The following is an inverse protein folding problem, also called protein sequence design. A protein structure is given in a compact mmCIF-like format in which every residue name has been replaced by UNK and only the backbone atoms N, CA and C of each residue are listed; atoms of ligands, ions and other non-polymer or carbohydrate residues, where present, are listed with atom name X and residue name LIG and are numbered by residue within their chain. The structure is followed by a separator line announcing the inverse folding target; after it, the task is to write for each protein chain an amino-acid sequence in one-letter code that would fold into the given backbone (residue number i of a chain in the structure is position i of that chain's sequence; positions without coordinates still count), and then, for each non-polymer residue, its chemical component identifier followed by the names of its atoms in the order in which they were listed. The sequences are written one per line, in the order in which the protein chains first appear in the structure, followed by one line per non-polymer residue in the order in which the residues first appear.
data_IF_837959174632
#
_entry.id   IF_837959174632
#
_cell.length_a   1.000
_cell.length_b   1.000
_cell.length_c   1.000
_cell.angle_alpha   90.00
_cell.angle_beta   90.00
_cell.angle_gamma   90.00
#
_symmetry.space_group_name_H-M   'P 1'
#
loop_
_entity.id
_entity.type
_entity.pdbx_description
1 polymer ?
#
# COMPACT_ATOMS: atom_id res chain seq x y z
N UNK A 1 7.65 -0.38 68.03
CA UNK A 1 7.34 -1.27 67.13
C UNK A 1 6.50 -0.68 65.94
N UNK A 2 6.86 -0.21 64.74
CA UNK A 2 5.81 -0.45 63.26
C UNK A 2 6.79 0.25 62.54
N UNK A 3 7.50 -0.26 61.96
CA UNK A 3 8.64 0.45 60.78
C UNK A 3 7.79 -0.29 59.37
N UNK A 4 7.65 1.00 58.70
CA UNK A 4 6.83 1.09 57.63
C UNK A 4 7.60 0.82 56.67
N UNK A 5 7.96 -0.42 55.84
CA UNK A 5 8.62 -0.30 54.91
C UNK A 5 7.71 -0.32 53.23
N UNK A 6 8.84 0.74 52.65
CA UNK A 6 8.13 1.66 51.56
C UNK A 6 9.13 0.54 50.18
N UNK A 7 7.70 0.31 49.71
CA UNK A 7 7.45 -1.06 48.92
C UNK A 7 8.34 0.13 47.27
N UNK A 8 9.39 -0.32 47.09
CA UNK A 8 9.27 0.79 45.89
C UNK A 8 9.15 -0.38 44.41
N UNK A 9 7.73 -0.26 43.83
CA UNK A 9 7.49 -0.73 42.55
C UNK A 9 8.70 -0.02 41.89
N UNK A 10 9.62 -0.81 41.44
CA UNK A 10 10.66 -0.19 39.96
C UNK A 10 9.40 -0.92 38.61
N UNK A 11 9.09 0.13 38.36
CA UNK A 11 8.19 -0.25 37.04
C UNK A 11 9.43 -0.32 35.74
N UNK A 12 9.88 -1.22 35.41
CA UNK A 12 10.65 -1.91 34.10
C UNK A 12 9.96 -1.98 32.89
N UNK A 13 10.00 -0.61 32.59
CA UNK A 13 9.23 -0.49 31.34
C UNK A 13 10.63 -0.78 30.29
N UNK A 14 10.19 -2.23 29.57
CA UNK A 14 11.21 -2.70 28.69
C UNK A 14 10.76 -1.51 27.60
N UNK A 15 11.74 -0.84 27.33
CA UNK A 15 12.21 -0.03 25.70
C UNK A 15 12.08 -1.49 24.63
N UNK A 16 10.93 -1.57 23.87
CA UNK A 16 10.47 -2.22 23.04
C UNK A 16 11.34 -1.46 21.71
N UNK A 17 12.82 -1.70 22.06
CA UNK A 17 13.63 -1.02 20.42
C UNK A 17 12.65 -1.61 19.42
N UNK A 18 12.41 -0.48 18.76
CA UNK A 18 11.97 -0.74 18.05
C UNK A 18 12.21 -1.62 16.18
N UNK A 19 12.47 -2.42 16.28
CA UNK A 19 13.35 -2.99 15.42
C UNK A 19 12.32 -2.61 14.04
N UNK A 20 13.12 -1.92 12.99
CA UNK A 20 12.86 -1.80 11.90
C UNK A 20 12.67 -3.41 11.47
N UNK A 21 12.01 -3.46 10.51
CA UNK A 21 11.27 -5.09 9.97
C UNK A 21 12.00 -5.42 9.14
N UNK A 22 11.92 -6.82 8.92
CA UNK A 22 12.75 -7.47 8.46
C UNK A 22 11.84 -7.31 6.69
N UNK A 23 12.42 -7.15 5.95
CA UNK A 23 11.52 -7.00 4.36
C UNK A 23 10.90 -8.35 4.23
N UNK A 24 9.48 -8.70 4.00
CA UNK A 24 9.10 -9.56 3.55
C UNK A 24 9.52 -10.50 2.32
N UNK A 25 9.47 -11.82 2.27
CA UNK A 25 9.63 -12.28 0.91
C UNK A 25 9.43 -11.58 -0.09
N UNK A 26 8.04 -11.31 -0.48
CA UNK A 26 7.40 -10.82 -1.71
C UNK A 26 8.17 -9.75 -1.46
N UNK A 27 7.86 -8.63 -1.09
CA UNK A 27 8.54 -7.36 -1.00
C UNK A 27 10.05 -7.66 -1.52
N UNK A 28 10.59 -8.39 -1.08
CA UNK A 28 12.32 -8.48 -1.55
C UNK A 28 12.45 -8.90 -2.72
N UNK A 29 11.25 -9.99 -3.06
CA UNK A 29 11.17 -10.58 -4.41
C UNK A 29 11.09 -9.49 -5.41
N UNK A 30 10.26 -8.52 -5.19
CA UNK A 30 9.80 -7.21 -6.16
C UNK A 30 10.71 -6.22 -5.79
N UNK A 31 11.97 -5.98 -4.79
CA UNK A 31 13.12 -5.58 -4.62
C UNK A 31 14.03 -5.89 -5.97
N UNK A 32 14.42 -7.01 -5.66
CA UNK A 32 15.09 -8.00 -6.29
C UNK A 32 14.95 -7.54 -7.88
N UNK A 33 13.92 -7.67 -8.52
CA UNK A 33 13.06 -8.08 -9.57
C UNK A 33 13.33 -6.70 -10.42
N UNK A 34 12.98 -5.31 -9.87
CA UNK A 34 12.94 -3.86 -10.24
C UNK A 34 14.43 -3.93 -10.18
N UNK A 35 15.69 -4.20 -9.48
CA UNK A 35 16.72 -3.86 -9.26
C UNK A 35 17.35 -4.24 -10.58
N UNK A 36 17.11 -5.92 -10.92
CA UNK A 36 17.50 -6.55 -11.79
C UNK A 36 16.62 -6.03 -13.47
N UNK A 37 16.04 -5.55 -13.52
CA UNK A 37 14.76 -4.72 -14.86
C UNK A 37 16.29 -3.97 -15.22
N UNK A 38 16.77 -3.00 -14.82
CA UNK A 38 17.45 -1.99 -14.95
C UNK A 38 16.64 -0.40 -14.89
N UNK A 39 16.20 -0.63 -16.28
CA UNK A 39 15.33 0.96 -15.90
C UNK A 39 14.02 0.63 -16.19
N UNK A 40 13.15 1.41 -15.60
CA UNK A 40 11.67 1.34 -16.03
C UNK A 40 11.02 0.82 -17.26
N UNK A 41 10.04 0.32 -17.54
CA UNK A 41 9.79 0.12 -18.88
C UNK A 41 7.84 1.04 -19.34
N UNK A 42 7.41 1.37 -18.71
CA UNK A 42 6.04 2.00 -17.56
C UNK A 42 6.53 3.27 -17.19
N UNK A 43 7.07 4.20 -17.56
CA UNK A 43 7.65 5.40 -17.17
C UNK A 43 6.27 6.21 -17.07
N UNK A 44 6.21 6.82 -16.03
CA UNK A 44 4.81 7.75 -16.08
C UNK A 44 5.70 9.52 -15.55
N UNK A 45 6.37 9.29 -15.50
CA UNK A 45 7.20 11.07 -15.50
C UNK A 45 8.60 10.42 -15.62
N UNK A 46 9.49 11.64 -16.61
CA UNK A 46 10.86 11.15 -16.36
C UNK A 46 11.92 12.30 -16.25
N UNK A 47 13.04 12.51 -15.72
CA UNK A 47 14.02 13.10 -15.75
C UNK A 47 14.26 14.52 -14.35
N UNK A 48 14.11 13.37 -13.48
CA UNK A 48 14.31 13.79 -12.28
C UNK A 48 15.86 13.38 -11.44
N UNK A 49 16.19 13.97 -10.62
CA UNK A 49 17.48 13.34 -10.22
C UNK A 49 17.45 12.95 -8.89
N UNK A 50 18.74 12.19 -8.49
CA UNK A 50 18.43 11.84 -6.90
C UNK A 50 18.95 12.60 -6.10
N UNK A 51 20.54 13.18 -6.76
CA UNK A 51 20.78 14.16 -6.39
C UNK A 51 21.31 15.87 -7.09
N UNK A 52 21.13 16.77 -6.33
CA UNK A 52 21.26 18.04 -7.94
C UNK A 52 22.42 18.15 -8.49
N UNK A 53 23.57 17.36 -7.70
CA UNK A 53 25.12 16.55 -8.71
C UNK A 53 24.65 15.03 -9.73
N UNK A 54 23.65 14.75 -9.50
CA UNK A 54 23.57 13.24 -10.43
C UNK A 54 23.21 13.79 -11.51
N UNK A 55 22.95 12.38 -12.65
CA UNK A 55 22.26 12.21 -13.87
C UNK A 55 21.06 11.97 -13.85
N UNK A 56 19.72 12.91 -14.60
CA UNK A 56 18.49 12.95 -14.72
C UNK A 56 17.81 11.75 -14.78
N UNK A 57 18.69 10.38 -14.28
CA UNK A 57 17.59 9.47 -14.85
C UNK A 57 16.61 8.92 -13.99
N UNK A 58 16.38 9.34 -13.04
CA UNK A 58 15.53 8.98 -12.11
C UNK A 58 13.77 9.24 -13.39
N UNK A 59 12.58 8.07 -12.69
CA UNK A 59 11.23 8.18 -13.06
C UNK A 59 10.55 7.72 -12.19
N UNK A 60 9.40 7.69 -12.06
CA UNK A 60 8.13 7.43 -11.33
C UNK A 60 7.42 6.57 -12.28
N UNK A 61 7.43 5.13 -11.80
CA UNK A 61 7.14 3.75 -12.48
C UNK A 61 6.16 3.15 -12.47
N UNK A 62 5.29 2.88 -13.48
CA UNK A 62 4.02 2.35 -13.05
C UNK A 62 3.97 0.87 -14.00
N UNK A 63 5.21 0.29 -13.69
CA UNK A 63 5.30 -1.23 -14.29
C UNK A 63 4.49 -2.30 -13.72
N UNK A 64 3.78 -2.18 -12.46
CA UNK A 64 3.54 -2.68 -11.59
C UNK A 64 1.93 -2.30 -10.93
N UNK A 65 1.25 -1.02 -12.18
CA UNK A 65 0.09 -0.60 -12.01
C UNK A 65 -1.08 -1.72 -12.44
N UNK A 66 -0.90 -2.66 -12.56
CA UNK A 66 -1.91 -3.50 -13.33
C UNK A 66 -1.82 -5.04 -12.62
N UNK A 67 -0.67 -5.31 -12.02
CA UNK A 67 -0.63 -6.61 -11.31
C UNK A 67 -0.56 -6.28 -10.00
N UNK A 68 -0.08 -5.48 -9.33
CA UNK A 68 -0.02 -4.92 -7.51
C UNK A 68 -0.42 -3.78 -7.53
N UNK A 69 -0.73 -2.69 -8.52
CA UNK A 69 -1.36 -1.44 -8.17
C UNK A 69 -0.41 -0.54 -7.09
N UNK A 70 0.85 -0.60 -7.74
CA UNK A 70 1.95 0.35 -6.94
C UNK A 70 2.68 0.87 -8.61
N UNK A 71 3.06 2.50 -7.76
CA UNK A 71 4.03 2.92 -8.18
C UNK A 71 5.26 3.07 -7.30
N UNK A 72 6.66 3.06 -8.00
CA UNK A 72 8.01 3.30 -7.33
C UNK A 72 8.79 4.41 -8.08
N UNK A 73 9.71 4.68 -7.47
CA UNK A 73 10.64 5.47 -7.58
C UNK A 73 11.94 4.48 -8.27
N UNK A 74 12.18 4.52 -9.85
CA UNK A 74 13.55 4.01 -10.05
C UNK A 74 14.19 4.74 -10.98
N UNK A 75 15.65 4.59 -10.65
CA UNK A 75 17.14 4.71 -11.74
C UNK A 75 17.24 4.37 -12.72
N UNK A 76 18.42 4.25 -13.89
CA UNK A 76 19.03 3.62 -14.63
C UNK A 76 20.09 2.31 -13.86
N UNK A 77 19.53 1.61 -14.54
CA UNK A 77 20.77 0.33 -14.45
C UNK A 77 20.28 0.05 -12.79
N UNK A 78 21.12 -0.61 -11.38
CA UNK A 78 20.43 -1.17 -10.73
C UNK A 78 20.18 -0.57 -9.57
N UNK A 79 19.77 1.39 -9.99
CA UNK A 79 20.08 2.39 -8.93
C UNK A 79 18.35 2.55 -8.63
N UNK A 80 17.88 2.80 -7.02
CA UNK A 80 16.82 3.21 -6.73
C UNK A 80 17.35 4.84 -6.04
N UNK A 81 16.39 5.37 -5.55
CA UNK A 81 16.48 6.83 -5.32
C UNK A 81 17.69 6.65 -4.01
N UNK A 82 18.38 7.90 -3.75
CA UNK A 82 18.73 8.52 -2.39
C UNK A 82 17.64 8.12 -1.08
N UNK A 83 18.34 8.93 -0.20
CA UNK A 83 16.81 9.72 0.87
C UNK A 83 18.06 10.37 1.52
N UNK A 84 17.26 11.75 1.29
CA UNK A 84 17.83 13.16 1.76
C UNK A 84 16.73 13.64 2.80
N UNK A 85 16.88 14.11 3.43
CA UNK A 85 15.75 14.68 5.10
C UNK A 85 14.93 16.17 4.61
N UNK A 86 13.93 15.22 4.87
CA UNK A 86 12.67 16.65 5.15
C UNK A 86 12.48 16.98 6.50
N UNK A 87 12.17 17.70 6.84
CA UNK A 87 11.99 18.60 8.28
C UNK A 87 11.27 19.13 8.16
N UNK A 88 10.17 19.22 7.46
CA UNK A 88 8.94 20.29 7.24
C UNK A 88 7.85 19.70 8.25
N UNK A 89 7.00 20.88 8.44
CA UNK A 89 5.44 20.92 9.08
C UNK A 89 6.07 21.25 10.61
N UNK A 90 5.30 20.39 11.83
CA UNK A 90 5.34 20.88 13.31
C UNK A 90 6.54 20.91 13.75
N UNK A 91 7.87 21.80 14.24
CA UNK A 91 8.71 21.71 15.38
C UNK A 91 8.52 21.53 16.32
N UNK A 92 9.67 20.95 17.01
CA UNK A 92 9.77 20.64 18.30
C UNK A 92 9.20 19.77 19.24
N UNK A 93 9.16 19.65 20.60
CA UNK A 93 8.43 18.73 21.04
C UNK A 93 9.10 17.24 21.49
N UNK A 94 8.60 16.34 22.14
CA UNK A 94 9.41 15.36 22.96
C UNK A 94 10.55 14.46 22.20
N UNK A 95 10.20 14.17 20.83
CA UNK A 95 10.99 13.25 19.88
C UNK A 95 12.14 14.31 19.56
N UNK A 96 12.23 15.65 19.54
CA UNK A 96 13.17 16.42 18.26
C UNK A 96 14.26 16.33 19.30
N UNK A 97 15.22 15.80 18.75
CA UNK A 97 16.69 15.55 19.27
C UNK A 97 17.60 16.58 18.38
N UNK A 98 17.30 17.41 17.74
CA UNK A 98 17.92 19.06 17.48
C UNK A 98 18.44 18.51 16.17
N UNK A 99 18.49 17.46 15.23
CA UNK A 99 18.97 17.00 14.24
C UNK A 99 18.47 17.67 12.96
N UNK A 100 16.86 18.16 13.06
CA UNK A 100 16.57 19.02 12.12
C UNK A 100 17.36 20.52 12.01
N UNK A 101 17.52 21.03 13.08
CA UNK A 101 18.39 22.15 13.00
C UNK A 101 19.68 22.32 12.50
N UNK A 102 20.04 21.68 12.04
CA UNK A 102 20.76 21.77 10.93
C UNK A 102 20.38 22.26 9.25
N UNK A 103 18.92 21.97 8.95
CA UNK A 103 18.54 22.18 7.72
C UNK A 103 18.58 23.81 7.49
N UNK A 104 18.48 24.43 6.32
CA UNK A 104 18.25 25.54 6.20
C UNK A 104 17.09 26.16 5.19
N UNK A 105 16.50 24.85 4.83
CA UNK A 105 15.22 24.88 3.82
C UNK A 105 14.07 24.20 4.82
N UNK A 106 14.02 23.88 5.87
CA UNK A 106 12.40 23.47 6.69
C UNK A 106 11.77 24.61 6.52
N UNK A 107 10.48 23.72 6.12
CA UNK A 107 9.22 24.75 6.21
C UNK A 107 8.33 24.26 8.24
N UNK A 108 7.72 25.64 8.03
CA UNK A 108 7.30 24.98 9.14
C UNK A 108 5.80 24.45 8.76
N UNK A 109 5.09 23.72 7.73
CA UNK A 109 4.14 23.23 7.22
C UNK A 109 4.46 21.97 6.54
N UNK A 110 3.55 20.98 6.39
CA UNK A 110 3.84 19.97 5.20
C UNK A 110 2.61 19.98 3.90
N UNK A 111 2.85 19.48 2.99
CA UNK A 111 2.27 20.05 1.84
C UNK A 111 0.49 19.47 2.22
N UNK A 112 0.39 18.27 3.08
CA UNK A 112 -1.35 18.30 3.13
C UNK A 112 -1.73 18.80 4.71
N UNK A 113 -1.29 20.09 5.48
CA UNK A 113 -1.13 20.09 7.20
C UNK A 113 -2.78 20.58 7.27
N UNK A 114 -3.61 21.22 6.27
CA UNK A 114 -5.01 21.12 6.16
C UNK A 114 -5.49 20.03 6.25
N UNK A 115 -5.63 18.81 6.22
CA UNK A 115 -6.22 17.59 5.70
C UNK A 115 -5.89 17.15 6.72
N UNK A 116 -4.92 17.20 7.69
CA UNK A 116 -4.09 16.54 8.94
C UNK A 116 -4.94 17.30 10.25
N UNK A 117 -5.06 18.99 10.15
CA UNK A 117 -5.76 19.64 11.04
C UNK A 117 -7.16 19.21 10.73
N UNK A 118 -7.52 19.11 9.57
CA UNK A 118 -9.07 18.81 9.67
C UNK A 118 -9.59 17.18 10.19
N UNK A 119 -8.60 16.68 9.88
CA UNK A 119 -8.46 15.48 11.09
C UNK A 119 -9.36 15.60 12.61
N UNK A 120 -9.06 16.66 12.79
CA UNK A 120 -8.96 16.68 14.51
C UNK A 120 -8.37 15.92 15.77
N UNK A 121 -6.75 15.81 15.09
CA UNK A 121 -6.75 14.71 16.65
C UNK A 121 -5.66 15.34 17.11
N UNK A 122 -5.97 16.67 17.42
CA UNK A 122 -4.99 17.14 18.24
C UNK A 122 -3.49 17.92 18.43
N UNK A 123 -3.41 17.52 16.29
CA UNK A 123 -2.15 18.42 15.75
C UNK A 123 -2.53 18.99 14.42
N UNK A 124 -2.10 20.05 14.64
CA UNK A 124 -2.16 20.94 13.35
C UNK A 124 -1.58 20.61 12.30
N UNK A 125 -0.18 19.69 12.01
CA UNK A 125 0.95 19.48 10.81
C UNK A 125 1.23 18.14 11.66
N UNK A 126 1.67 17.39 10.82
CA UNK A 126 3.01 16.26 10.82
C UNK A 126 3.87 16.93 11.65
N UNK A 127 4.88 16.22 12.51
CA UNK A 127 6.16 16.31 12.76
C UNK A 127 7.33 15.20 12.20
N UNK A 128 8.15 16.13 11.66
CA UNK A 128 9.22 14.68 11.24
C UNK A 128 10.03 14.11 12.23
N UNK A 129 10.11 13.95 13.23
CA UNK A 129 10.91 13.74 14.47
C UNK A 129 9.67 12.60 15.39
N UNK A 130 8.14 12.73 14.90
CA UNK A 130 7.44 11.65 15.14
C UNK A 130 6.50 11.35 14.05
N UNK A 131 6.58 11.30 13.32
CA UNK A 131 5.33 11.02 12.11
C UNK A 131 6.58 10.40 10.86
N UNK A 132 6.85 9.38 10.38
CA UNK A 132 7.44 8.72 9.35
C UNK A 132 6.81 9.15 8.17
N UNK A 133 7.44 10.08 6.89
CA UNK A 133 6.66 10.59 6.31
C UNK A 133 7.02 10.07 5.03
N UNK A 134 6.74 10.27 3.65
CA UNK A 134 7.75 10.29 2.57
C UNK A 134 7.12 11.43 1.73
N UNK A 135 8.85 12.18 0.89
CA UNK A 135 8.28 13.24 0.03
C UNK A 135 8.44 12.54 -1.40
N UNK A 136 6.59 12.59 -1.66
CA UNK A 136 6.46 12.35 -2.88
C UNK A 136 5.72 13.04 -3.94
N UNK A 137 6.26 13.02 -5.18
CA UNK A 137 5.74 14.01 -6.31
C UNK A 137 6.96 14.99 -6.32
N UNK A 138 6.32 16.12 -7.41
CA UNK A 138 7.30 17.13 -7.62
C UNK A 138 6.06 17.94 -8.21
N UNK A 139 6.01 19.39 -7.76
CA UNK A 139 5.51 20.60 -7.62
C UNK A 139 6.53 21.67 -8.54
N UNK A 140 5.96 22.63 -9.32
CA UNK A 140 6.66 23.51 -9.47
C UNK A 140 6.51 24.33 -10.81
N UNK A 141 6.10 25.47 -11.21
CA UNK A 141 6.07 26.49 -12.13
C UNK A 141 7.29 26.90 -13.31
N UNK A 142 8.55 26.66 -12.80
CA UNK A 142 9.96 26.88 -13.15
C UNK A 142 10.14 26.58 -14.84
N UNK A 143 10.24 27.18 -15.85
CA UNK A 143 10.41 26.65 -16.93
C UNK A 143 11.26 25.42 -17.31
N UNK A 144 11.14 24.61 -17.65
CA UNK A 144 11.73 23.20 -17.77
C UNK A 144 11.87 22.73 -16.33
N UNK A 145 10.87 22.89 -15.43
CA UNK A 145 11.07 22.26 -14.58
C UNK A 145 10.42 20.47 -15.03
N UNK A 146 10.49 19.49 -13.74
CA UNK A 146 10.12 18.03 -14.36
C UNK A 146 8.76 18.49 -12.97
N UNK A 147 7.63 18.22 -13.18
CA UNK A 147 6.56 17.92 -12.53
C UNK A 147 6.21 16.20 -12.32
N UNK A 148 5.64 15.57 -11.10
CA UNK A 148 5.04 14.20 -11.04
C UNK A 148 4.14 14.60 -9.96
N UNK A 149 2.38 14.77 -10.26
CA UNK A 149 1.33 14.51 -9.38
C UNK A 149 1.21 13.34 -9.29
N UNK A 150 0.87 12.78 -8.36
CA UNK A 150 0.60 11.43 -8.12
C UNK A 150 -0.70 10.70 -7.79
N UNK A 151 -1.69 12.10 -7.67
CA UNK A 151 -2.96 12.07 -7.68
C UNK A 151 -3.44 11.40 -9.28
N UNK A 152 -2.54 11.93 -9.93
CA UNK A 152 -3.22 11.73 -11.43
C UNK A 152 -2.74 10.04 -11.40
N UNK A 153 -2.32 9.07 -10.67
CA UNK A 153 -1.84 7.84 -11.10
C UNK A 153 -3.26 7.48 -9.46
N UNK A 154 -4.06 7.77 -8.89
CA UNK A 154 -5.14 7.33 -7.77
C UNK A 154 -4.25 7.02 -5.81
N UNK A 155 -3.17 7.62 -6.19
CA UNK A 155 -2.00 8.32 -4.46
C UNK A 155 -3.20 9.32 -4.10
N UNK A 156 -3.46 8.56 -3.26
CA UNK A 156 -4.42 10.23 -2.37
C UNK A 156 -3.69 10.92 -0.90
N UNK A 157 -3.42 11.73 -0.95
CA UNK A 157 -2.70 12.26 0.08
C UNK A 157 -2.83 11.63 1.94
N UNK A 158 -1.99 11.79 2.17
CA UNK A 158 -1.80 10.95 3.16
C UNK A 158 -2.15 9.34 3.13
N UNK A 159 -1.83 8.72 1.77
CA UNK A 159 -2.27 7.36 1.34
C UNK A 159 -0.23 7.16 2.43
N UNK A 160 -0.55 5.75 2.88
CA UNK A 160 0.61 4.99 3.41
C UNK A 160 1.29 4.57 2.37
N UNK A 161 2.59 4.57 2.40
CA UNK A 161 3.92 4.00 1.49
C UNK A 161 4.53 3.16 2.13
N UNK A 162 5.38 2.16 1.91
CA UNK A 162 6.35 1.36 2.23
C UNK A 162 8.04 1.99 1.22
N UNK A 163 8.84 1.33 2.31
CA UNK A 163 10.10 1.91 1.76
C UNK A 163 11.47 1.31 2.20
N UNK A 164 11.93 0.58 1.32
CA UNK A 164 13.05 -0.34 1.59
C UNK A 164 14.35 0.32 1.69
N UNK A 165 14.91 0.39 2.96
CA UNK A 165 16.14 1.09 3.22
C UNK A 165 17.17 0.36 4.18
N UNK A 166 18.53 0.24 4.09
CA UNK A 166 19.13 -0.78 4.97
C UNK A 166 18.63 -2.11 5.79
N UNK A 167 18.09 -2.56 4.41
CA UNK A 167 17.86 -3.96 4.73
C UNK A 167 16.18 -4.19 5.70
N UNK A 168 15.80 -2.71 5.56
CA UNK A 168 14.54 -2.98 6.55
C UNK A 168 13.58 -2.53 5.82
N UNK A 169 12.12 -3.12 5.96
CA UNK A 169 10.84 -2.22 5.49
C UNK A 169 10.35 -1.15 6.68
N UNK A 170 10.43 -0.17 6.10
CA UNK A 170 9.27 0.77 6.80
C UNK A 170 8.18 1.23 6.19
N UNK A 171 7.01 1.82 7.07
CA UNK A 171 5.92 2.26 6.34
C UNK A 171 5.92 4.02 6.92
N UNK A 172 5.47 4.59 6.00
CA UNK A 172 4.81 6.14 6.34
C UNK A 172 3.96 6.66 5.66
N UNK A 173 3.76 7.83 5.76
CA UNK A 173 2.50 8.22 4.98
C UNK A 173 2.96 9.17 3.73
N UNK A 174 2.85 9.57 2.66
CA UNK A 174 3.06 10.61 1.74
C UNK A 174 2.12 11.70 2.35
N UNK A 175 3.21 12.77 2.88
CA UNK A 175 2.98 13.43 3.38
C UNK A 175 3.40 15.33 2.75
N UNK A 176 4.48 15.08 1.98
CA UNK A 176 4.49 16.08 1.28
C UNK A 176 5.08 15.90 -0.03
N UNK A 177 5.65 17.14 -0.94
CA UNK A 177 5.92 16.93 -2.07
C UNK A 177 7.52 18.00 -2.74
N UNK A 178 8.17 17.47 -3.42
CA UNK A 178 9.24 18.62 -3.83
C UNK A 178 8.87 19.47 -4.45
N UNK A 179 9.19 20.83 -4.03
CA UNK A 179 9.18 22.23 -4.53
C UNK A 179 10.32 22.55 -5.70
N UNK A 180 9.73 23.88 -6.27
CA UNK A 180 10.49 23.91 -7.47
C UNK A 180 11.49 24.97 -6.83
N UNK A 181 12.01 24.95 -5.55
CA UNK A 181 12.84 25.32 -5.01
C UNK A 181 14.49 25.35 -4.72
N UNK A 182 14.64 24.66 -5.01
CA UNK A 182 16.25 23.84 -5.43
C UNK A 182 16.64 24.11 -6.80
N UNK A 183 17.56 23.53 -7.31
CA UNK A 183 18.21 23.57 -8.68
C UNK A 183 17.45 22.68 -9.24
N UNK A 184 17.46 21.20 -8.96
CA UNK A 184 17.05 20.54 -9.83
C UNK A 184 15.70 19.85 -9.30
N UNK A 185 14.67 18.59 -10.21
CA UNK A 185 13.65 18.11 -9.80
C UNK A 185 14.12 16.94 -9.03
N UNK A 186 14.61 16.76 -7.64
CA UNK A 186 15.40 15.57 -6.81
C UNK A 186 14.06 14.98 -6.62
N UNK A 187 14.28 13.80 -6.55
CA UNK A 187 13.40 12.72 -5.79
C UNK A 187 14.46 12.11 -4.89
N UNK A 188 13.52 10.90 -4.09
CA UNK A 188 14.26 10.16 -2.67
C UNK A 188 14.27 11.08 -1.24
N UNK A 189 13.24 11.38 -0.73
CA UNK A 189 13.43 12.58 0.41
C UNK A 189 12.47 11.75 1.42
N UNK A 190 12.59 11.83 2.90
CA UNK A 190 11.74 11.57 3.48
C UNK A 190 11.84 12.05 4.96
N UNK A 191 10.96 11.87 6.43
CA UNK A 191 10.87 12.60 7.19
C UNK A 191 11.97 12.17 8.24
N UNK A 192 13.05 12.70 8.85
CA UNK A 192 14.03 12.86 10.06
C UNK A 192 13.88 11.24 10.68
N UNK A 193 12.65 11.17 11.13
CA UNK A 193 11.93 9.94 11.69
C UNK A 193 12.10 8.58 10.89
N UNK A 194 11.91 8.47 9.72
CA UNK A 194 11.95 7.72 8.62
C UNK A 194 13.47 7.37 8.44
N UNK A 195 14.24 8.31 7.95
CA UNK A 195 15.33 7.95 7.64
C UNK A 195 16.42 7.91 9.41
N UNK A 196 15.83 8.14 10.17
CA UNK A 196 16.63 7.46 11.38
C UNK A 196 16.38 6.01 12.14
N UNK A 197 15.25 5.49 11.21
CA UNK A 197 14.71 4.12 11.35
C UNK A 197 15.70 2.99 10.60
N UNK A 198 15.86 4.23 9.12
CA UNK A 198 16.75 2.98 8.66
C UNK A 198 18.35 3.09 8.68
N UNK A 199 18.45 4.08 9.09
CA UNK A 199 20.23 4.51 9.26
C UNK A 199 20.62 4.95 10.37
N UNK A 200 19.92 4.86 11.75
CA UNK A 200 20.35 5.22 13.17
C UNK A 200 20.16 6.88 13.06
N UNK A 201 21.07 7.37 13.97
CA UNK A 201 21.06 8.85 14.24
C UNK A 201 22.64 9.68 13.29
N UNK A 202 23.19 8.82 12.81
CA UNK A 202 24.20 9.41 11.88
C UNK A 202 23.43 10.15 10.91
N UNK A 203 21.86 10.30 10.65
CA UNK A 203 21.02 11.15 9.23
C UNK A 203 20.93 12.97 10.54
N UNK A 204 20.94 14.18 9.72
CA UNK A 204 20.25 14.67 9.77
C UNK A 204 19.54 16.14 9.07
N UNK A 205 19.14 16.91 9.42
CA UNK A 205 18.43 18.05 8.01
C UNK A 205 19.37 18.28 7.35
N UNK A 206 20.77 18.21 7.37
CA UNK A 206 21.33 18.22 5.84
C UNK A 206 22.53 17.18 5.50
N UNK A 207 21.98 15.58 6.25
CA UNK A 207 22.75 14.70 5.60
C UNK A 207 21.67 13.67 5.84
N UNK A 208 21.46 13.25 4.27
CA UNK A 208 20.98 12.14 4.75
C UNK A 208 21.69 11.05 4.12
N UNK A 209 21.17 10.09 3.29
CA UNK A 209 21.86 8.91 3.32
C UNK A 209 21.76 8.84 1.35
N UNK A 210 23.31 8.86 1.15
CA UNK A 210 23.69 9.50 -0.77
C UNK A 210 23.36 8.27 -1.32
N UNK A 211 23.24 6.79 -0.80
CA UNK A 211 23.59 5.84 -1.91
C UNK A 211 21.96 5.50 -2.25
N UNK A 212 22.49 5.11 -3.95
CA UNK A 212 21.14 5.36 -4.70
C UNK A 212 20.87 3.65 -4.30
N UNK A 213 20.07 3.37 -3.46
CA UNK A 213 19.51 2.23 -3.11
C UNK A 213 18.09 2.26 -2.20
N UNK A 214 17.51 2.89 -1.97
CA UNK A 214 15.96 3.47 -1.58
C UNK A 214 14.92 2.70 -2.35
N UNK A 215 14.01 2.36 -2.10
CA UNK A 215 13.14 1.59 -2.91
C UNK A 215 11.78 2.54 -2.02
N UNK A 216 11.19 3.45 -2.61
CA UNK A 216 10.04 4.17 -2.27
C UNK A 216 8.96 3.26 -2.85
N UNK A 217 7.78 2.64 -2.27
CA UNK A 217 6.49 2.16 -3.04
C UNK A 217 5.23 2.95 -2.27
N UNK A 218 4.55 3.37 -3.44
CA UNK A 218 3.19 3.92 -3.89
C UNK A 218 1.83 3.51 -3.63
N UNK A 219 0.69 2.91 -3.58
CA UNK A 219 -0.44 2.47 -3.30
C UNK A 219 -1.44 3.38 -3.96
N UNK A 220 -1.86 3.62 -4.95
CA UNK A 220 -3.23 3.61 -5.23
C UNK A 220 -4.18 2.81 -4.91
N UNK A 221 -5.12 4.22 -4.65
CA UNK A 221 -6.98 3.03 -3.91
C UNK A 221 -6.99 4.20 -2.33
N UNK A 222 -8.10 4.28 -2.05
CA UNK A 222 -8.71 4.67 -0.57
C UNK A 222 -8.15 4.04 0.41
N UNK A 223 -8.06 2.25 0.33
CA UNK A 223 -7.48 1.42 1.24
C UNK A 223 -5.94 1.94 1.35
N UNK A 224 -5.30 2.47 0.91
CA UNK A 224 -3.96 3.11 1.44
C UNK A 224 -4.08 3.92 2.11
N UNK A 225 -4.82 4.89 2.48
CA UNK A 225 -5.70 6.19 3.35
C UNK A 225 -6.05 5.08 4.18
N UNK A 226 -5.17 6.06 5.52
CA UNK A 226 -5.29 5.93 7.12
C UNK A 226 -6.68 6.51 7.95
N UNK A 227 -6.71 7.67 6.80
CA UNK A 227 -8.18 8.73 7.69
C UNK A 227 -7.63 8.94 8.56
N UNK A 228 -8.83 9.86 9.23
CA UNK A 228 -9.00 10.29 10.73
C UNK A 228 -8.46 9.71 11.69
N UNK A 229 -9.16 8.09 11.52
CA UNK A 229 -9.36 7.11 12.71
C UNK A 229 -8.23 5.93 12.67
N UNK A 230 -7.60 6.00 11.26
CA UNK A 230 -6.69 5.07 10.52
C UNK A 230 -5.41 4.67 11.29
N UNK A 231 -4.92 6.02 11.92
CA UNK A 231 -3.51 6.33 12.23
C UNK A 231 -3.49 6.92 13.60
N UNK A 232 -2.57 6.89 14.62
CA UNK A 232 -2.31 7.22 15.91
C UNK A 232 -1.74 9.02 15.50
N UNK A 233 -2.49 10.18 14.67
CA UNK A 233 -2.30 11.32 14.32
C UNK A 233 -1.66 12.19 15.77
N UNK A 234 -2.05 12.21 17.03
CA UNK A 234 -1.47 12.90 17.99
C UNK A 234 -0.47 11.85 18.87
N UNK A 235 0.61 10.66 18.09
CA UNK A 235 1.50 10.49 18.65
C UNK A 235 2.65 11.01 18.92
N UNK A 236 3.30 10.85 20.10
CA UNK A 236 4.67 11.68 20.61
C UNK A 236 5.61 11.24 20.15
N UNK A 237 5.43 10.05 19.42
CA UNK A 237 7.17 9.63 18.74
C UNK A 237 6.88 8.72 17.57
N UNK A 238 7.85 8.35 16.81
CA UNK A 238 7.47 6.84 16.00
C UNK A 238 7.60 5.98 15.81
N UNK A 239 7.39 5.36 17.20
CA UNK A 239 7.34 4.21 17.65
C UNK A 239 5.59 4.08 17.66
N UNK A 240 5.46 4.89 18.25
CA UNK A 240 3.57 4.43 18.23
C UNK A 240 2.60 5.38 17.15
N UNK A 241 3.18 6.10 16.14
CA UNK A 241 3.22 5.82 14.88
C UNK A 241 3.00 5.28 13.99
N UNK A 242 4.06 4.78 13.91
CA UNK A 242 4.43 3.35 12.96
C UNK A 242 3.66 1.85 13.20
N UNK A 243 3.61 2.16 14.56
CA UNK A 243 2.93 0.90 15.04
C UNK A 243 1.51 1.13 14.56
N UNK A 244 0.69 2.20 14.35
CA UNK A 244 -0.66 2.04 14.53
C UNK A 244 -1.19 2.25 12.77
N UNK A 245 -0.16 2.41 11.77
CA UNK A 245 -0.06 2.20 10.69
C UNK A 245 0.19 0.30 10.16
N UNK A 246 0.95 0.36 10.89
CA UNK A 246 1.20 -0.86 10.65
C UNK A 246 0.40 -2.29 9.65
N UNK A 247 -0.79 -2.22 10.60
CA UNK A 247 -1.52 -3.65 10.11
C UNK A 247 -2.46 -3.19 8.72
N UNK A 248 -2.22 -1.89 8.44
CA UNK A 248 -2.97 -1.20 6.80
C UNK A 248 -1.95 -1.19 5.88
N UNK A 249 -0.39 -1.30 6.23
CA UNK A 249 0.74 -1.21 5.94
C UNK A 249 1.20 -2.41 5.50
N UNK A 250 0.95 -3.80 5.96
CA UNK A 250 1.17 -4.96 5.72
C UNK A 250 -0.30 -5.35 4.98
N UNK A 251 -1.29 -4.73 4.71
CA UNK A 251 -2.07 -5.51 3.97
C UNK A 251 -2.26 -4.93 3.10
N UNK A 252 -1.43 -3.84 2.63
CA UNK A 252 -0.76 -3.58 1.06
C UNK A 252 -0.03 -4.08 0.47
N UNK A 253 0.79 -4.02 1.73
CA UNK A 253 2.21 -5.43 0.96
C UNK A 253 1.99 -6.73 0.57
N UNK A 254 0.91 -7.22 0.91
CA UNK A 254 0.04 -8.39 0.72
C UNK A 254 -0.12 -8.46 -0.49
N UNK A 255 -0.61 -7.70 -1.06
CA UNK A 255 -1.12 -8.12 -2.44
C UNK A 255 0.20 -7.83 -3.84
N UNK A 256 1.42 -7.53 -3.27
CA UNK A 256 2.01 -7.78 -4.01
C UNK A 256 2.86 -9.16 -3.97
N UNK A 257 2.86 -10.32 -4.63
CA UNK A 257 2.84 -11.07 -4.98
C UNK A 257 1.24 -12.17 -5.37
N UNK A 258 0.39 -11.40 -5.21
CA UNK A 258 -0.87 -12.13 -5.26
C UNK A 258 -1.32 -12.16 -6.83
N UNK A 259 -0.39 -12.01 -7.65
CA UNK A 259 -1.18 -11.89 -9.47
C UNK A 259 -0.62 -12.84 -10.25
N UNK A 260 -0.89 -13.92 -10.08
CA UNK A 260 -0.39 -15.17 -11.39
C UNK A 260 -1.96 -14.51 -12.37
N UNK A 261 -1.09 -13.54 -12.80
CA UNK A 261 -1.86 -13.36 -14.05
C UNK A 261 -1.91 -14.91 -15.31
N UNK A 262 -3.13 -15.60 -15.70
CA UNK A 262 -2.73 -16.68 -16.61
C UNK A 262 -2.14 -16.11 -17.83
N UNK A 263 -0.89 -16.58 -18.01
CA UNK A 263 -0.02 -16.84 -19.21
C UNK A 263 -0.21 -18.19 -19.81
N UNK A 264 -1.60 -18.44 -20.30
CA UNK A 264 -0.91 -19.43 -21.44
C UNK A 264 0.33 -19.35 -22.34
N UNK A 265 1.33 -20.09 -21.96
CA UNK A 265 2.55 -21.26 -22.63
C UNK A 265 2.13 -21.72 -22.88
N UNK A 266 1.70 -22.99 -23.69
CA UNK A 266 1.57 -24.26 -24.09
C UNK A 266 2.79 -25.24 -24.36
N UNK A 267 4.16 -25.11 -23.61
CA UNK A 267 4.79 -26.38 -23.83
C UNK A 267 5.28 -27.56 -22.92
N UNK A 268 4.67 -28.67 -23.93
CA UNK A 268 4.56 -30.02 -23.39
C UNK A 268 5.95 -30.26 -23.09
N UNK A 269 6.32 -30.85 -21.79
CA UNK A 269 7.35 -31.57 -21.64
C UNK A 269 7.47 -32.55 -20.22
N UNK A 270 7.78 -33.59 -21.00
CA UNK A 270 7.64 -34.97 -19.51
C UNK A 270 7.80 -35.10 -18.08
N UNK A 271 6.85 -35.55 -17.48
CA UNK A 271 7.15 -35.67 -15.91
C UNK A 271 8.46 -36.08 -15.31
N UNK A 272 8.25 -35.33 -14.39
CA UNK A 272 8.40 -35.72 -13.03
C UNK A 272 7.58 -35.02 -11.79
N UNK A 273 7.12 -36.50 -10.79
CA UNK A 273 6.39 -36.49 -9.73
C UNK A 273 6.46 -35.26 -8.88
N UNK A 274 5.23 -34.27 -8.95
CA UNK A 274 5.04 -33.38 -8.32
C UNK A 274 5.20 -33.33 -6.98
N UNK A 275 5.93 -32.32 -5.69
CA UNK A 275 5.75 -32.53 -4.51
C UNK A 275 4.91 -30.93 -4.70
N UNK A 276 3.35 -31.50 -3.93
CA UNK A 276 2.50 -30.51 -4.06
C UNK A 276 3.48 -29.36 -3.48
N UNK A 277 3.41 -28.18 -3.88
CA UNK A 277 4.09 -26.84 -2.98
C UNK A 277 2.68 -26.37 -2.86
N UNK A 278 2.43 -26.31 -1.27
CA UNK A 278 1.57 -25.41 -0.83
C UNK A 278 1.84 -23.76 -0.15
N UNK A 279 0.40 -23.11 -0.36
CA UNK A 279 0.83 -21.92 0.16
C UNK A 279 1.63 -21.61 1.39
N UNK A 280 1.66 -23.12 2.25
CA UNK A 280 2.35 -22.75 3.77
C UNK A 280 3.07 -24.12 3.94
N UNK A 281 4.42 -23.74 4.28
CA UNK A 281 5.18 -25.18 4.73
C UNK A 281 4.38 -25.97 5.87
N UNK A 282 4.41 -27.39 5.53
CA UNK A 282 3.32 -27.84 7.13
C UNK A 282 1.96 -27.83 6.70
N UNK A 283 1.27 -27.63 5.70
CA UNK A 283 -0.13 -27.41 5.64
C UNK A 283 -0.42 -27.83 4.52
N UNK A 284 0.69 -28.82 3.80
CA UNK A 284 -0.16 -29.50 2.47
C UNK A 284 -0.86 -30.50 2.38
N UNK A 285 -1.45 -31.61 1.06
CA UNK A 285 -1.86 -32.59 1.28
C UNK A 285 -1.07 -33.47 1.76
N UNK A 286 -1.97 -34.46 2.92
CA UNK A 286 -1.41 -35.13 3.97
C UNK A 286 -0.74 -34.94 5.31
N UNK A 287 -0.76 -33.61 5.23
CA UNK A 287 -0.71 -32.92 6.84
C UNK A 287 -1.63 -32.82 7.53
N UNK A 288 -1.01 -33.32 8.80
CA UNK A 288 -2.10 -33.33 9.99
C UNK A 288 -2.75 -32.32 10.15
N UNK A 289 -4.36 -31.53 9.96
CA UNK A 289 -5.07 -31.12 10.46
C UNK A 289 -5.73 -31.45 11.78
N UNK A 290 -7.11 -29.90 12.59
CA UNK A 290 -7.57 -30.12 13.40
C UNK A 290 -8.94 -29.45 12.75
N UNK A 291 -8.85 -28.32 11.85
CA UNK A 291 -9.68 -27.48 11.59
C UNK A 291 -9.56 -27.64 9.65
N UNK A 292 -10.04 -26.94 8.85
CA UNK A 292 -9.99 -26.56 7.09
C UNK A 292 -9.38 -25.54 7.44
N UNK A 293 -9.07 -24.41 8.18
CA UNK A 293 -8.26 -23.51 8.42
C UNK A 293 -6.32 -23.86 8.57
N UNK A 294 -6.29 -25.03 9.21
CA UNK A 294 -5.31 -26.03 9.12
C UNK A 294 -4.44 -26.41 7.70
N UNK A 295 -5.28 -26.17 6.49
CA UNK A 295 -5.05 -26.63 5.56
C UNK A 295 -4.81 -25.22 4.27
N UNK A 296 -3.82 -25.73 3.43
CA UNK A 296 -3.28 -24.72 2.73
C UNK A 296 -4.30 -25.15 1.18
N UNK A 297 -4.35 -23.82 0.79
CA UNK A 297 -4.95 -23.31 -1.08
C UNK A 297 -6.54 -24.09 -0.87
N UNK A 298 -6.82 -24.73 -1.63
CA UNK A 298 -8.24 -25.55 -1.24
C UNK A 298 -8.47 -26.64 -0.81
N UNK A 299 -7.68 -27.24 0.25
CA UNK A 299 -7.51 -28.09 0.56
C UNK A 299 -8.74 -28.45 2.10
N UNK A 300 -9.19 -29.30 2.37
CA UNK A 300 -10.49 -29.08 3.63
C UNK A 300 -9.52 -30.62 4.62
N UNK A 301 -9.43 -30.05 5.86
CA UNK A 301 -9.42 -31.17 6.90
C UNK A 301 -10.69 -32.16 6.95
N UNK A 302 -10.11 -33.34 6.36
CA UNK A 302 -10.94 -34.66 6.28
C UNK A 302 -9.78 -35.69 6.85
N UNK A 303 -10.50 -36.53 8.18
CA UNK A 303 -10.15 -37.24 8.59
C UNK A 303 -8.48 -36.83 9.52
N UNK A 304 -8.32 -35.89 10.00
CA UNK A 304 -7.15 -35.35 10.38
C UNK A 304 -6.01 -34.77 9.07
N UNK A 305 -6.09 -34.99 8.56
CA UNK A 305 -5.61 -34.97 7.25
C UNK A 305 -6.06 -33.74 6.21
N UNK A 306 -5.23 -32.88 5.87
CA UNK A 306 -5.38 -32.04 4.72
C UNK A 306 -5.45 -32.82 3.21
N UNK A 307 -7.16 -33.23 2.43
CA UNK A 307 -7.43 -33.93 1.78
C UNK A 307 -7.81 -32.86 0.39
N UNK A 308 -7.77 -32.95 -0.48
CA UNK A 308 -8.17 -32.35 -2.06
C UNK A 308 -10.22 -32.57 -1.77
N UNK A 309 -10.99 -31.68 -1.72
CA UNK A 309 -12.40 -32.27 -2.43
C UNK A 309 -12.70 -32.18 -3.52
N UNK A 310 -11.89 -32.86 -4.68
CA UNK A 310 -11.95 -33.04 -5.90
C UNK A 310 -12.25 -34.63 -5.94
N UNK A 311 -13.44 -34.95 -5.91
CA UNK A 311 -13.94 -36.20 -6.62
C UNK A 311 -13.28 -36.48 -7.37
N UNK A 312 -12.45 -37.50 -7.94
CA UNK A 312 -11.71 -38.13 -8.80
C UNK A 312 -13.08 -38.94 -9.01
N UNK A 313 -14.23 -38.58 -9.91
CA UNK A 313 -15.05 -39.25 -10.52
C UNK A 313 -14.51 -39.68 -11.73
N UNK A 314 -14.18 -41.35 -11.60
CA UNK A 314 -13.22 -42.43 -12.61
C UNK A 314 -14.69 -42.12 -13.93
N UNK A 315 -14.43 -41.86 -15.18
CA UNK A 315 -15.09 -42.28 -16.32
C UNK A 315 -15.82 -43.35 -16.50
N UNK A 316 -17.49 -43.03 -16.60
CA UNK A 316 -17.83 -44.50 -17.47
C UNK A 316 -19.16 -43.63 -18.14
N UNK A 317 -18.90 -43.59 -19.83
CA UNK A 317 -20.31 -42.94 -19.92
C UNK A 317 -21.48 -43.70 -19.98
N UNK A 318 -22.57 -42.86 -19.96
CA UNK A 318 -23.73 -43.61 -20.63
C UNK A 318 -24.41 -42.10 -20.85
N UNK A 319 -25.02 -42.11 -21.94
CA UNK A 319 -26.32 -41.09 -22.76
C UNK A 319 -26.96 -40.68 -22.13
N UNK A 320 -27.59 -39.82 -21.70
CA UNK A 320 -29.33 -39.45 -22.00
C UNK A 320 -29.22 -37.99 -21.91
N UNK A 321 -30.29 -37.59 -22.49
CA UNK A 321 -30.41 -36.04 -23.23
C UNK A 321 -31.65 -36.08 -22.36
N UNK A 322 -31.53 -34.20 -21.90
CA UNK A 322 -32.44 -33.24 -21.75
C UNK A 322 -31.96 -32.01 -21.49
N UNK A 323 -33.01 -31.27 -22.48
CA UNK A 323 -33.54 -29.98 -22.25
C UNK A 323 -32.72 -28.66 -21.66
N UNK A 324 -32.46 -27.94 -22.78
CA UNK A 324 -32.12 -26.12 -22.19
C UNK A 324 -32.95 -25.44 -21.30
N UNK A 325 -33.11 -25.24 -20.18
CA UNK A 325 -33.74 -23.94 -19.77
C UNK A 325 -32.38 -23.16 -19.30
N UNK A 326 -32.49 -21.85 -19.67
CA UNK A 326 -31.25 -20.65 -19.43
C UNK A 326 -31.48 -19.82 -17.57
N UNK A 327 -30.20 -20.47 -17.23
CA UNK A 327 -30.02 -19.74 -15.82
C UNK A 327 -28.83 -18.77 -16.04
N UNK A 328 -29.57 -17.63 -15.09
CA UNK A 328 -29.04 -16.02 -14.52
C UNK A 328 -27.72 -16.48 -14.28
N UNK A 329 -26.96 -15.49 -14.93
CA UNK A 329 -25.19 -14.98 -14.65
C UNK A 329 -25.28 -15.28 -13.02
N UNK A 330 -24.24 -15.75 -12.48
CA UNK A 330 -23.83 -16.29 -10.92
C UNK A 330 -22.97 -14.96 -10.49
N UNK A 331 -24.06 -13.76 -9.61
CA UNK A 331 -23.15 -12.30 -9.58
C UNK A 331 -21.92 -13.16 -8.44
N UNK A 332 -21.02 -12.58 -9.12
CA UNK A 332 -19.07 -12.89 -7.87
C UNK A 332 -19.49 -11.48 -7.15
N UNK A 333 -19.48 -12.71 -5.98
CA UNK A 333 -19.55 -11.80 -4.47
C UNK A 333 -18.10 -11.66 -3.69
N UNK A 334 -17.76 -10.35 -3.33
CA UNK A 334 -16.32 -10.22 -2.71
C UNK A 334 -16.06 -11.12 -1.38
N UNK A 335 -17.01 -11.66 -1.23
CA UNK A 335 -16.46 -12.73 0.02
C UNK A 335 -18.07 -13.68 0.35
N UNK A 336 -17.42 -14.70 1.21
CA UNK A 336 -18.39 -15.83 1.03
C UNK A 336 -19.41 -15.15 2.12
N UNK A 337 -20.53 -15.86 1.69
CA UNK A 337 -21.71 -15.48 3.07
C UNK A 337 -22.19 -14.01 2.85
N UNK A 338 -22.05 -13.14 2.50
CA UNK A 338 -22.46 -11.58 2.30
C UNK A 338 -23.36 -11.40 1.25
N UNK A 339 -23.16 -12.55 0.20
CA UNK A 339 -24.31 -12.22 -1.36
C UNK A 339 -25.53 -11.62 -1.03
N UNK A 340 -25.79 -11.68 -2.63
CA UNK A 340 -27.69 -11.37 -2.29
C UNK A 340 -28.33 -12.72 -1.57
N UNK A 341 -29.13 -12.34 -1.21
CA UNK A 341 -29.81 -13.11 0.30
C UNK A 341 -29.29 -13.52 1.50
N UNK A 342 -27.91 -13.48 1.80
CA UNK A 342 -26.82 -13.52 3.04
C UNK A 342 -28.03 -12.39 4.20
N UNK A 343 -27.71 -12.87 5.24
CA UNK A 343 -28.35 -12.58 6.48
C UNK A 343 -27.41 -11.13 6.77
N UNK A 344 -28.18 -10.04 7.29
CA UNK A 344 -27.43 -8.80 7.22
C UNK A 344 -27.74 -8.38 8.45
N UNK A 345 -27.29 -7.38 9.35
CA UNK A 345 -27.80 -6.61 10.37
C UNK A 345 -27.48 -4.77 10.01
N UNK A 346 -26.10 -4.35 9.32
CA UNK A 346 -26.12 -2.94 8.78
C UNK A 346 -25.32 -3.32 7.19
N UNK A 347 -25.15 -2.57 6.50
CA UNK A 347 -24.97 -2.23 4.64
C UNK A 347 -23.88 -2.71 4.83
N UNK A 348 -22.96 -2.62 6.26
CA UNK A 348 -21.23 -3.32 5.75
C UNK A 348 -21.40 -4.92 6.06
N UNK A 349 -22.22 -5.33 6.40
CA UNK A 349 -22.24 -7.02 6.59
C UNK A 349 -22.65 -7.68 5.00
N UNK A 350 -23.02 -6.24 3.89
CA UNK A 350 -22.96 -7.15 2.34
C UNK A 350 -22.09 -6.43 1.51
N UNK A 351 -21.60 -7.39 0.41
CA UNK A 351 -20.45 -7.14 -0.24
C UNK A 351 -21.10 -6.11 -1.60
N UNK A 352 -20.01 -5.07 -1.86
CA UNK A 352 -20.07 -3.93 -2.22
C UNK A 352 -20.79 -3.50 -3.26
N UNK A 353 -21.54 -4.60 -4.08
CA UNK A 353 -22.51 -4.30 -4.63
C UNK A 353 -24.50 -4.37 -4.15
N UNK A 354 -24.38 -4.58 -2.73
CA UNK A 354 -25.36 -4.93 -2.40
C UNK A 354 -25.72 -3.97 -0.86
N UNK A 355 -26.92 -3.58 -0.27
CA UNK A 355 -27.80 -2.81 0.65
C UNK A 355 -28.01 -3.72 1.34
N UNK A 356 -27.82 -3.92 2.99
CA UNK A 356 -28.68 -4.34 4.01
C UNK A 356 -30.45 -4.02 4.24
N UNK A 357 -30.93 -4.91 3.47
CA UNK A 357 -32.37 -4.54 3.40
C UNK A 357 -33.38 -5.63 3.67
N UNK A 358 -34.35 -5.48 5.13
CA UNK A 358 -35.06 -6.53 5.56
C UNK A 358 -34.12 -7.96 6.11
N UNK A 359 -33.25 -7.45 6.93
CA UNK A 359 -32.12 -8.42 7.42
C UNK A 359 -31.30 -9.26 6.17
N UNK A 360 -31.40 -8.75 5.18
CA UNK A 360 -30.99 -9.67 3.77
C UNK A 360 -30.13 -8.53 3.11
N UNK A 361 -29.09 -9.34 2.13
CA UNK A 361 -28.18 -8.45 1.28
C UNK A 361 -29.31 -8.33 0.01
N UNK A 362 -29.54 -7.00 -0.33
CA UNK A 362 -29.98 -6.91 -1.74
C UNK A 362 -29.49 -5.79 -2.64
N UNK A 363 -29.98 -6.04 -3.98
CA UNK A 363 -29.72 -4.84 -4.80
C UNK A 363 -30.26 -3.59 -4.34
N UNK A 364 -29.68 -2.55 -4.63
CA UNK A 364 -30.42 -0.87 -4.08
C UNK A 364 -31.50 -0.89 -5.11
N UNK A 365 -32.42 -0.69 -4.93
CA UNK A 365 -33.87 -0.42 -5.38
C UNK A 365 -33.96 1.07 -5.95
N UNK A 366 -33.08 2.33 -5.37
CA UNK A 366 -33.18 3.82 -5.25
C UNK A 366 -32.50 3.81 -7.06
N UNK A 367 -31.73 3.08 -6.94
CA UNK A 367 -31.04 3.43 -9.00
C UNK A 367 -31.53 3.20 -10.17
N UNK A 368 -32.61 2.47 -9.86
CA UNK A 368 -33.81 2.52 -11.24
C UNK A 368 -34.70 3.57 -11.50
N UNK A 369 -34.23 4.70 -11.45
CA UNK A 369 -35.10 6.06 -11.71
C UNK A 369 -34.30 7.44 -12.61
N UNK A 370 -33.25 6.64 -13.70
CA UNK A 370 -32.64 7.70 -14.47
C UNK A 370 -32.78 7.51 -16.12
N UNK A 371 -33.59 6.98 -16.50
CA UNK A 371 -34.12 7.10 -18.18
C UNK A 371 -33.26 8.24 -18.50
N UNK A 372 -32.20 8.27 -19.03
CA UNK A 372 -31.37 8.93 -20.05
C UNK A 372 -32.14 9.30 -21.30
N UNK A 373 -32.96 10.19 -21.55
CA UNK A 373 -33.40 10.83 -22.25
C UNK A 373 -32.84 11.92 -23.02
N UNK A 374 -32.37 11.35 -24.66
CA UNK A 374 -31.41 12.43 -25.37
C UNK A 374 -32.44 13.33 -25.86
N UNK A 375 -32.03 14.84 -25.76
CA UNK A 375 -33.17 15.23 -26.98
C UNK A 375 -32.23 15.07 -28.25
N UNK A 376 -33.33 14.76 -29.31
CA UNK A 376 -32.67 14.99 -30.52
C UNK A 376 -32.96 16.47 -30.79
N UNK A 377 -32.03 16.96 -31.15
CA UNK A 377 -32.20 18.18 -32.15
C UNK A 377 -32.19 17.86 -33.50
N UNK A 378 -33.10 18.25 -33.97
CA UNK A 378 -33.52 18.44 -35.14
C UNK A 378 -32.77 20.00 -35.84
N UNK A 379 -32.18 19.69 -37.11
CA UNK A 379 -32.07 20.77 -38.11
C UNK A 379 -33.05 21.15 -38.73
N UNK A 380 -33.18 22.44 -38.66
CA UNK A 380 -34.19 23.44 -39.76
C UNK A 380 -34.17 24.11 -40.52
N UNK A 381 -34.34 24.44 -41.50
CA UNK A 381 -33.87 25.65 -42.42
C UNK A 381 -33.69 27.19 -42.18
N UNK A 382 -33.03 27.96 -42.72
CA UNK A 382 -33.20 29.03 -42.46
C UNK A 382 -34.04 29.84 -43.71
N UNK A 383 -34.46 31.16 -43.27
CA UNK A 383 -34.68 32.10 -44.35
C UNK A 383 -35.11 33.82 -43.81
N UNK A 384 -34.15 34.85 -44.40
CA UNK A 384 -35.01 35.99 -44.44
C UNK A 384 -35.87 36.29 -43.36
N UNK A 385 -35.77 38.03 -43.03
CA UNK A 385 -35.32 38.81 -43.34
C UNK A 385 -34.22 39.50 -42.30
#
# INVERSE_FOLDING_TARGET
MHSSSRLLLLSCLGALGVTARDVPANVRTLYNSIKAQGACSNKLATGFYSRDDSANTFSYCGDHLNDYNIIYIKGAGTAFANMDIDCDGTQGGPADDGRCGSSGDTQSITSFQDTVAGYNKGINDLNANVHPYVVFGNEGTKSGWKTFNPQNYGIKPLSIMAVVCGDKLIYGVWADENGDDGSKPVVGEASISLATACYGTSVNGNSGHDEDDVLYIAFPGTDAVPGASGANWAASNYAAFESSIEAKGNALIARIAGSTSPTTTSKTTTAATPTATCSWAGHCLGAACSTNDDCSDDLVCTSSKCASTKVVTTTTLKTSTTKTTSAAATATCSWAGHCLGATCATNDDCSDAYICTNKKCAVDSSLKSTRFSLPLRARGPGEHE
#
